data_IF_757234273376
#
_entry.id   IF_757234273376
#
_cell.length_a   1.000
_cell.length_b   1.000
_cell.length_c   1.000
_cell.angle_alpha   90.00
_cell.angle_beta   90.00
_cell.angle_gamma   90.00
#
_symmetry.space_group_name_H-M   'P 1'
#
loop_
_entity.id
_entity.type
_entity.pdbx_description
1 polymer ?
#
# COMPACT_ATOMS: atom_id res chain seq x y z
N UNK A 1 -23.69 -4.40 20.29
CA UNK A 1 -23.55 -5.56 19.24
C UNK A 1 -22.41 -5.00 17.99
N UNK A 2 -21.43 -5.42 18.01
CA UNK A 2 -20.54 -5.39 16.93
C UNK A 2 -21.19 -5.61 15.64
N UNK A 3 -21.71 -4.85 14.58
CA UNK A 3 -21.60 -5.31 13.20
C UNK A 3 -21.85 -5.95 12.44
N UNK A 4 -21.70 -7.28 11.95
CA UNK A 4 -21.29 -8.17 11.46
C UNK A 4 -20.90 -7.88 10.25
N UNK A 5 -19.16 -7.92 10.39
CA UNK A 5 -18.16 -8.04 9.35
C UNK A 5 -18.85 -8.83 8.00
N UNK A 6 -18.33 -7.41 6.13
CA UNK A 6 -18.58 -8.68 5.55
C UNK A 6 -17.39 -9.16 5.16
N UNK A 7 -16.13 -8.81 5.63
CA UNK A 7 -15.21 -9.91 5.47
C UNK A 7 -14.86 -10.62 5.92
N UNK A 8 -14.58 -12.17 5.04
CA UNK A 8 -14.19 -13.35 6.23
C UNK A 8 -13.27 -13.07 7.09
N UNK A 9 -12.89 -13.68 8.28
CA UNK A 9 -12.03 -13.71 9.06
C UNK A 9 -10.86 -15.14 8.63
N UNK A 10 -9.50 -14.50 7.93
CA UNK A 10 -8.36 -15.31 7.45
C UNK A 10 -7.45 -16.09 8.36
N UNK A 11 -7.10 -16.92 8.14
CA UNK A 11 -6.29 -17.45 9.06
C UNK A 11 -4.76 -17.36 9.43
N UNK A 12 -3.93 -16.90 10.25
CA UNK A 12 -3.30 -16.54 10.73
C UNK A 12 -2.33 -17.92 9.74
N UNK A 13 -0.58 -17.05 9.31
CA UNK A 13 -0.12 -17.95 9.44
C UNK A 13 1.33 -17.17 9.61
N UNK A 14 2.63 -18.21 9.26
CA UNK A 14 3.98 -17.09 10.03
C UNK A 14 4.76 -17.11 8.81
N UNK A 15 5.06 -16.07 8.38
CA UNK A 15 6.45 -15.49 7.35
C UNK A 15 7.44 -15.40 7.36
N UNK A 16 8.65 -15.34 6.94
CA UNK A 16 9.89 -14.83 7.35
C UNK A 16 9.87 -14.07 6.18
N UNK A 17 10.30 -12.89 5.95
CA UNK A 17 10.89 -11.70 5.30
C UNK A 17 11.86 -12.22 4.72
N UNK A 18 12.02 -12.58 3.29
CA UNK A 18 13.61 -12.57 2.57
C UNK A 18 13.27 -12.13 1.25
N UNK A 19 14.34 -10.93 1.11
CA UNK A 19 14.19 -10.04 0.06
C UNK A 19 13.88 -10.63 -1.49
N UNK A 20 12.85 -10.54 -2.07
CA UNK A 20 12.39 -11.26 -3.24
C UNK A 20 13.08 -10.21 -4.58
N UNK A 21 14.26 -10.94 -4.90
CA UNK A 21 14.85 -10.31 -6.02
C UNK A 21 13.93 -9.51 -7.42
N UNK A 22 12.86 -10.41 -7.78
CA UNK A 22 11.76 -10.34 -8.98
C UNK A 22 11.17 -8.79 -8.50
N UNK A 23 11.24 -8.51 -7.36
CA UNK A 23 9.99 -7.53 -6.55
C UNK A 23 10.95 -6.14 -6.43
N UNK A 24 12.56 -6.34 -6.05
CA UNK A 24 13.01 -5.58 -5.74
C UNK A 24 14.21 -4.94 -6.86
N UNK A 25 13.92 -5.57 -7.95
CA UNK A 25 14.43 -5.04 -9.19
C UNK A 25 14.09 -4.20 -10.16
N UNK A 26 14.80 -3.39 -10.48
CA UNK A 26 14.55 -2.19 -11.38
C UNK A 26 13.43 -2.42 -12.13
N UNK A 27 12.81 -1.39 -12.93
CA UNK A 27 11.39 -1.16 -13.99
C UNK A 27 12.14 -1.97 -15.47
N UNK A 28 11.33 -2.80 -15.48
CA UNK A 28 10.65 -3.47 -16.56
C UNK A 28 10.00 -4.60 -17.24
N UNK A 29 9.83 -4.67 -18.06
CA UNK A 29 8.73 -5.62 -18.69
C UNK A 29 7.96 -6.85 -17.70
N UNK A 30 9.25 -7.63 -16.98
CA UNK A 30 9.13 -8.85 -16.54
C UNK A 30 8.63 -8.37 -15.16
N UNK A 31 9.22 -7.38 -14.29
CA UNK A 31 9.47 -6.84 -13.07
C UNK A 31 7.90 -6.15 -13.18
N UNK A 32 7.54 -5.59 -13.83
CA UNK A 32 6.43 -4.99 -13.82
C UNK A 32 5.02 -5.66 -14.36
N UNK A 33 5.01 -6.91 -14.66
CA UNK A 33 4.48 -7.83 -14.93
C UNK A 33 4.09 -8.90 -13.10
N UNK A 34 4.52 -8.85 -12.75
CA UNK A 34 5.16 -9.87 -11.67
C UNK A 34 4.23 -8.51 -10.37
N UNK A 35 4.42 -7.24 -10.70
CA UNK A 35 4.05 -6.39 -9.65
C UNK A 35 2.58 -5.84 -10.19
N UNK A 36 2.13 -6.48 -10.91
CA UNK A 36 0.68 -6.20 -11.65
C UNK A 36 -0.14 -7.02 -11.50
N UNK A 37 0.35 -8.90 -10.99
CA UNK A 37 -0.31 -9.93 -10.78
C UNK A 37 -0.25 -10.00 -9.45
N UNK A 38 0.03 -8.46 -8.67
CA UNK A 38 -0.07 -8.86 -7.28
C UNK A 38 -1.93 -8.13 -6.79
N UNK A 39 -2.15 -7.94 -7.70
CA UNK A 39 -3.95 -7.08 -8.18
C UNK A 39 -4.38 -9.01 -8.49
N UNK A 40 -5.23 -9.69 -7.67
CA UNK A 40 -6.40 -10.12 -7.78
C UNK A 40 -7.14 -9.45 -9.39
N UNK A 41 -7.78 -10.55 -9.98
CA UNK A 41 -9.04 -10.16 -10.51
C UNK A 41 -9.95 -9.76 -10.26
N UNK A 42 -10.29 -8.42 -10.85
CA UNK A 42 -11.38 -7.68 -10.45
C UNK A 42 -10.50 -6.25 -9.92
N UNK A 43 -9.47 -6.26 -9.50
CA UNK A 43 -8.62 -5.44 -9.11
C UNK A 43 -8.88 -4.79 -7.70
N UNK A 44 -9.00 -5.75 -6.97
CA UNK A 44 -9.27 -5.86 -5.38
C UNK A 44 -10.62 -5.49 -4.90
N UNK A 45 -11.58 -5.14 -5.99
CA UNK A 45 -13.15 -5.03 -5.76
C UNK A 45 -13.91 -6.03 -5.61
N UNK A 46 -14.83 -6.21 -4.38
CA UNK A 46 -15.65 -7.02 -3.91
C UNK A 46 -16.95 -6.51 -4.41
N UNK A 47 -18.24 -7.18 -4.59
CA UNK A 47 -19.39 -6.54 -4.47
C UNK A 47 -20.32 -7.30 -3.20
N UNK A 48 -21.27 -6.03 -2.52
CA UNK A 48 -21.46 -6.08 -1.38
C UNK A 48 -22.78 -5.41 -1.75
N UNK A 49 -23.98 -6.45 -1.21
CA UNK A 49 -25.45 -6.21 -1.68
C UNK A 49 -25.65 -6.16 -0.34
N UNK A 50 -27.11 -5.48 -0.24
CA UNK A 50 -26.99 -4.80 1.43
C UNK A 50 -26.39 -4.02 2.33
N UNK A 51 -25.09 -3.39 1.87
CA UNK A 51 -24.05 -2.90 2.30
C UNK A 51 -24.35 -2.51 4.07
N UNK A 52 -25.89 -2.31 3.99
CA UNK A 52 -25.76 -1.54 5.50
C UNK A 52 -26.09 -2.74 6.90
N UNK A 53 -26.49 -3.67 6.21
CA UNK A 53 -26.44 -4.89 7.07
C UNK A 53 -24.95 -4.82 7.54
N UNK A 54 -23.77 -4.51 7.03
CA UNK A 54 -22.60 -4.51 7.30
C UNK A 54 -21.77 -3.35 7.58
N UNK A 55 -22.78 -1.88 8.04
CA UNK A 55 -22.39 -1.00 8.39
C UNK A 55 -21.46 -0.35 7.48
N UNK A 56 -21.74 -0.79 5.97
CA UNK A 56 -20.99 0.06 4.82
C UNK A 56 -21.88 0.73 4.61
N UNK A 57 -21.41 2.01 4.45
CA UNK A 57 -21.85 3.28 3.54
C UNK A 57 -21.82 2.58 1.76
N UNK A 58 -22.78 3.63 1.00
CA UNK A 58 -22.58 3.26 -0.35
C UNK A 58 -21.43 2.65 -0.75
N UNK A 59 -21.24 2.39 -2.14
CA UNK A 59 -19.89 2.12 -2.63
C UNK A 59 -19.98 2.61 -3.80
N UNK A 60 -18.86 2.16 -5.21
CA UNK A 60 -18.57 2.92 -6.20
C UNK A 60 -19.43 2.34 -6.56
N UNK A 61 -20.72 2.91 -8.17
CA UNK A 61 -21.71 2.16 -8.75
C UNK A 61 -21.10 1.21 -9.64
N UNK A 62 -21.83 0.17 -9.50
CA UNK A 62 -21.50 -1.16 -10.70
C UNK A 62 -22.24 -1.04 -11.89
N UNK A 63 -22.33 -1.65 -13.01
CA UNK A 63 -22.64 -1.38 -14.88
C UNK A 63 -23.99 -2.00 -14.46
N UNK A 64 -24.12 -3.26 -13.19
CA UNK A 64 -25.51 -4.11 -13.29
C UNK A 64 -25.05 -4.83 -12.19
N UNK A 65 -25.44 -4.49 -10.95
CA UNK A 65 -25.41 -5.05 -9.83
C UNK A 65 -24.78 -4.42 -8.71
N UNK A 66 -24.64 -4.81 -7.36
CA UNK A 66 -24.47 -4.26 -6.07
C UNK A 66 -23.11 -3.05 -6.35
N UNK A 67 -23.39 -2.44 -5.52
CA UNK A 67 -21.95 -1.62 -5.69
C UNK A 67 -20.52 -2.38 -5.58
N UNK A 68 -19.40 -2.13 -5.96
CA UNK A 68 -17.94 -2.28 -5.58
C UNK A 68 -17.59 -1.37 -4.26
N UNK A 69 -16.42 -2.23 -4.05
CA UNK A 69 -15.91 -1.54 -3.12
C UNK A 69 -14.63 -2.26 -2.57
N UNK A 70 -13.32 -1.62 -2.76
CA UNK A 70 -12.15 -2.00 -2.56
C UNK A 70 -11.58 -2.21 -1.24
N UNK A 71 -11.09 -3.83 -1.05
CA UNK A 71 -10.55 -4.09 -0.27
C UNK A 71 -9.13 -3.24 0.39
N UNK A 72 -8.92 -3.20 1.84
CA UNK A 72 -7.84 -2.29 1.88
C UNK A 72 -6.38 -2.48 1.54
N UNK A 73 -6.21 -3.60 1.71
CA UNK A 73 -4.94 -4.46 1.40
C UNK A 73 -4.97 -4.23 -0.20
N UNK A 74 -5.19 -4.21 -1.14
CA UNK A 74 -5.35 -4.21 -2.40
C UNK A 74 -5.50 -3.07 -2.92
N UNK A 75 -5.77 -1.63 -2.15
CA UNK A 75 -5.97 -0.40 -2.49
C UNK A 75 -4.47 0.20 -1.64
N UNK A 76 -4.38 -0.11 -0.71
CA UNK A 76 -2.21 -0.17 -0.38
C UNK A 76 -1.66 -0.68 -1.23
N UNK A 77 -1.65 -1.69 -1.94
CA UNK A 77 -0.81 -2.50 -2.54
C UNK A 77 -1.09 -1.58 -3.84
N UNK A 78 -2.19 -1.15 -4.78
CA UNK A 78 -2.27 -0.10 -5.92
C UNK A 78 -1.76 1.08 -6.01
N UNK A 79 -1.73 1.65 -4.06
CA UNK A 79 -0.91 2.99 -4.14
C UNK A 79 0.33 2.76 -4.00
N UNK A 80 0.99 1.53 -3.05
CA UNK A 80 2.48 1.51 -3.66
C UNK A 80 3.15 1.52 -4.88
N UNK A 81 2.28 0.34 -6.11
CA UNK A 81 2.52 0.46 -6.99
C UNK A 81 2.67 1.75 -8.22
N UNK A 82 1.57 2.44 -7.93
CA UNK A 82 1.30 3.86 -8.05
C UNK A 82 2.91 4.50 -8.01
N UNK A 83 3.22 4.55 -6.73
CA UNK A 83 4.44 5.58 -5.92
C UNK A 83 5.45 4.94 -6.63
N UNK A 84 5.93 3.19 -7.02
CA UNK A 84 7.24 2.64 -7.51
C UNK A 84 7.17 3.11 -9.35
N UNK A 85 6.30 3.55 -10.01
CA UNK A 85 5.49 3.56 -10.96
C UNK A 85 6.08 5.55 -11.50
N UNK A 86 5.91 5.68 -10.05
CA UNK A 86 6.37 7.41 -10.48
C UNK A 86 7.35 7.83 -10.10
N UNK A 87 8.52 6.94 -9.31
CA UNK A 87 9.60 6.74 -9.00
C UNK A 87 10.31 6.24 -9.86
N UNK A 88 9.83 5.34 -10.68
CA UNK A 88 11.20 4.91 -12.24
C UNK A 88 10.77 5.71 -13.04
N UNK A 89 9.60 6.38 -12.97
CA UNK A 89 9.24 7.42 -14.03
C UNK A 89 10.18 8.49 -14.26
N UNK A 90 10.38 9.29 -13.06
CA UNK A 90 11.11 10.61 -12.47
C UNK A 90 12.53 10.16 -12.76
N UNK A 91 13.12 8.62 -12.43
CA UNK A 91 14.58 8.50 -12.82
C UNK A 91 14.93 8.46 -14.37
N UNK A 92 13.60 8.13 -15.11
CA UNK A 92 13.66 7.99 -16.76
C UNK A 92 14.01 9.87 -17.14
N UNK A 93 13.18 10.59 -16.41
CA UNK A 93 12.66 11.46 -16.42
C UNK A 93 13.87 13.16 -15.88
N UNK A 94 14.38 12.72 -14.73
CA UNK A 94 14.88 13.65 -13.88
C UNK A 94 16.27 13.04 -13.30
N UNK A 95 17.67 13.80 -13.39
CA UNK A 95 19.03 13.80 -12.54
C UNK A 95 18.47 15.00 -11.13
N UNK A 96 18.67 13.85 -10.17
CA UNK A 96 19.02 14.78 -8.77
C UNK A 96 19.99 15.42 -8.64
N UNK A 97 19.77 17.45 -8.62
CA UNK A 97 21.17 18.11 -8.48
C UNK A 97 22.42 17.52 -8.75
N UNK A 98 23.75 18.58 -10.03
CA UNK A 98 24.20 19.03 -9.61
C UNK A 98 24.56 20.23 -8.74
N UNK A 99 25.17 19.85 -7.36
CA UNK A 99 26.25 20.42 -6.90
C UNK A 99 26.85 19.99 -5.83
N UNK A 100 28.36 19.90 -6.56
CA UNK A 100 29.52 19.49 -5.18
C UNK A 100 29.91 18.15 -4.86
N UNK A 101 29.97 17.34 -5.67
CA UNK A 101 31.10 16.06 -4.99
C UNK A 101 31.47 15.61 -5.93
N UNK A 102 32.52 15.92 -6.90
CA UNK A 102 33.37 16.04 -7.91
C UNK A 102 34.08 14.30 -7.23
N UNK A 103 33.34 13.45 -7.33
CA UNK A 103 34.53 11.89 -7.52
C UNK A 103 33.53 10.77 -7.77
N UNK A 104 32.41 10.72 -7.88
CA UNK A 104 31.61 9.34 -8.07
C UNK A 104 31.16 9.15 -9.22
N UNK A 105 31.21 8.17 -9.93
CA UNK A 105 30.36 8.23 -11.44
C UNK A 105 29.30 8.10 -10.77
N UNK A 106 28.06 9.38 -11.74
CA UNK A 106 26.91 9.52 -11.96
C UNK A 106 25.65 8.13 -11.65
N UNK A 107 26.54 7.06 -12.53
CA UNK A 107 26.05 6.01 -12.92
C UNK A 107 25.77 4.68 -11.59
N UNK A 108 26.84 4.93 -10.96
CA UNK A 108 26.84 4.14 -9.93
C UNK A 108 26.25 4.63 -8.68
N UNK A 109 26.26 6.30 -8.42
CA UNK A 109 25.37 6.28 -7.40
C UNK A 109 24.03 5.83 -7.92
N UNK A 110 23.13 5.87 -9.03
CA UNK A 110 22.21 5.78 -9.51
C UNK A 110 21.52 4.56 -9.43
N UNK A 111 22.53 3.51 -9.50
CA UNK A 111 22.48 2.21 -9.43
C UNK A 111 22.39 1.90 -8.15
N UNK A 112 23.76 2.52 -7.38
CA UNK A 112 23.00 2.10 -5.38
C UNK A 112 21.66 2.40 -5.03
N UNK A 113 21.23 3.73 -5.11
CA UNK A 113 19.85 4.40 -4.96
C UNK A 113 19.12 3.56 -5.76
N UNK A 114 19.13 3.01 -6.60
CA UNK A 114 17.88 2.07 -7.16
C UNK A 114 17.86 0.75 -6.30
N UNK A 115 19.21 -0.40 -6.16
CA UNK A 115 18.85 -1.15 -5.40
C UNK A 115 18.74 -0.78 -4.04
N UNK A 116 19.00 0.15 -3.18
CA UNK A 116 18.19 0.60 -1.72
C UNK A 116 16.98 0.72 -1.94
N UNK A 117 16.08 1.23 -3.08
CA UNK A 117 15.20 1.83 -3.26
C UNK A 117 13.96 0.51 -3.33
N UNK A 118 14.67 0.04 -4.21
CA UNK A 118 13.92 -2.13 -4.51
C UNK A 118 13.29 -2.62 -3.72
N UNK A 119 14.42 -2.88 -2.43
CA UNK A 119 14.31 -3.77 -1.73
C UNK A 119 13.50 -2.64 -0.67
N UNK A 120 13.30 -1.65 -0.56
CA UNK A 120 11.90 -1.04 0.31
C UNK A 120 10.85 -1.11 -0.22
N UNK A 121 10.65 -1.10 -1.63
CA UNK A 121 9.42 -1.26 -2.33
C UNK A 121 8.97 -2.83 -1.73
N UNK A 122 10.09 -3.83 -2.43
CA UNK A 122 9.50 -5.10 -1.90
C UNK A 122 9.15 -5.85 -0.27
N UNK A 123 9.81 -5.02 0.92
CA UNK A 123 10.05 -4.93 2.10
C UNK A 123 8.54 -3.94 2.68
N UNK A 124 8.14 -3.47 2.09
CA UNK A 124 6.60 -2.49 2.08
C UNK A 124 5.66 -3.26 1.85
N UNK A 125 5.95 -3.88 0.36
CA UNK A 125 4.66 -5.20 0.10
C UNK A 125 4.83 -6.11 0.84
N UNK A 126 5.42 -6.86 1.51
CA UNK A 126 5.60 -7.78 1.64
C UNK A 126 5.12 -7.81 3.69
N UNK A 127 4.97 -6.66 3.90
CA UNK A 127 4.60 -5.62 5.24
C UNK A 127 2.73 -5.47 4.89
N UNK A 128 2.44 -5.37 4.05
CA UNK A 128 0.85 -5.02 3.43
C UNK A 128 0.57 -6.34 3.29
N UNK A 129 0.89 -6.91 2.83
CA UNK A 129 0.33 -8.91 2.22
C UNK A 129 0.76 -9.32 3.80
N UNK A 130 1.12 -9.40 4.68
CA UNK A 130 1.53 -9.45 5.99
C UNK A 130 0.62 -9.59 6.74
N UNK A 131 0.18 -7.86 7.25
CA UNK A 131 -0.76 -7.29 7.84
C UNK A 131 -2.30 -7.50 7.08
N UNK A 132 -2.13 -7.48 6.19
CA UNK A 132 -3.73 -7.91 4.98
C UNK A 132 -4.55 -7.09 5.76
N UNK A 133 -5.12 -6.07 5.84
CA UNK A 133 -6.09 -5.20 6.41
C UNK A 133 -7.44 -5.43 5.20
N UNK A 134 -7.98 -6.43 6.18
CA UNK A 134 -9.49 -7.02 4.96
C UNK A 134 -10.55 -5.47 5.13
N UNK A 135 -10.16 -4.71 5.43
CA UNK A 135 -11.49 -3.48 5.76
C UNK A 135 -12.04 -3.32 3.90
N UNK A 136 -13.42 -3.31 4.12
CA UNK A 136 -14.02 -2.89 3.41
C UNK A 136 -14.36 -1.52 2.88
N UNK A 137 -13.45 -0.46 2.41
CA UNK A 137 -13.86 0.51 1.80
C UNK A 137 -15.26 1.26 1.15
N UNK A 138 -15.68 2.43 1.31
CA UNK A 138 -16.77 2.69 0.43
C UNK A 138 -16.56 3.59 0.09
N UNK A 139 -17.20 4.29 -0.69
CA UNK A 139 -17.15 5.91 -1.96
C UNK A 139 -16.81 7.06 -1.11
N UNK A 140 -15.74 7.56 -1.50
CA UNK A 140 -16.01 9.17 -0.79
C UNK A 140 -16.91 9.75 -1.60
N UNK A 141 -17.48 11.03 -0.65
CA UNK A 141 -18.82 11.86 -0.86
C UNK A 141 -18.11 12.73 -1.71
N UNK A 142 -18.63 13.05 -3.14
CA UNK A 142 -18.15 14.35 -3.75
C UNK A 142 -18.81 15.22 -3.90
N UNK A 143 -18.26 16.15 -3.98
CA UNK A 143 -18.71 17.49 -4.32
C UNK A 143 -20.29 17.51 -4.98
N UNK A 144 -21.26 18.67 -4.66
CA UNK A 144 -22.34 18.87 -5.23
C UNK A 144 -23.41 17.70 -5.54
N UNK A 145 -23.36 16.49 -4.92
CA UNK A 145 -24.04 15.77 -4.58
C UNK A 145 -23.88 14.40 -5.68
N UNK A 146 -23.07 14.65 -6.82
CA UNK A 146 -22.67 13.86 -7.51
C UNK A 146 -22.68 12.22 -7.31
N UNK A 147 -23.15 11.59 -8.56
CA UNK A 147 -22.23 10.17 -8.27
C UNK A 147 -20.76 9.84 -7.63
N UNK A 148 -20.71 8.93 -6.57
CA UNK A 148 -19.20 8.62 -6.27
C UNK A 148 -18.58 7.81 -7.20
N UNK A 149 -17.50 8.55 -7.68
CA UNK A 149 -16.95 8.03 -8.86
C UNK A 149 -15.07 7.67 -7.95
N UNK A 150 -14.76 7.90 -6.92
CA UNK A 150 -13.30 6.81 -6.39
C UNK A 150 -13.72 6.48 -5.11
N UNK A 151 -12.91 6.08 -4.26
CA UNK A 151 -12.42 5.39 -2.82
C UNK A 151 -11.28 5.73 -2.73
N UNK A 152 -10.82 6.73 -1.52
CA UNK A 152 -9.68 7.36 -0.86
C UNK A 152 -9.68 6.75 0.46
N UNK A 153 -10.21 5.59 1.02
CA UNK A 153 -9.48 5.16 2.37
C UNK A 153 -10.23 6.14 3.54
N UNK A 154 -10.86 7.36 3.67
CA UNK A 154 -10.63 8.45 4.57
C UNK A 154 -11.87 8.19 5.31
N UNK A 155 -12.03 8.11 6.63
CA UNK A 155 -13.30 8.08 7.26
C UNK A 155 -13.75 6.73 7.36
N UNK A 156 -13.03 5.44 6.89
CA UNK A 156 -13.46 4.17 7.14
C UNK A 156 -12.21 3.76 8.71
N UNK A 157 -13.09 2.74 9.18
CA UNK A 157 -12.60 2.56 10.37
C UNK A 157 -11.59 0.95 10.06
N UNK A 158 -10.08 1.26 10.41
CA UNK A 158 -9.44 0.24 10.55
C UNK A 158 -9.42 -0.45 11.54
N UNK A 159 -8.56 -1.77 11.89
CA UNK A 159 -8.50 -2.10 12.78
C UNK A 159 -6.96 -2.39 13.33
N UNK A 160 -6.28 -1.32 13.58
CA UNK A 160 -4.90 -1.48 14.19
C UNK A 160 -4.38 -1.60 15.10
N UNK A 161 -3.22 -1.82 15.53
CA UNK A 161 -2.36 -1.72 17.24
C UNK A 161 -2.41 -0.53 17.79
N UNK A 162 -2.60 -0.55 18.84
CA UNK A 162 -2.92 0.60 19.49
C UNK A 162 -1.40 1.48 19.65
N UNK A 163 -1.05 2.55 19.29
CA UNK A 163 0.13 2.98 18.48
C UNK A 163 0.94 3.55 19.64
N UNK A 164 -0.08 4.00 20.58
CA UNK A 164 0.63 4.69 22.02
C UNK A 164 1.25 3.02 22.90
N UNK A 165 0.38 2.50 22.38
CA UNK A 165 1.36 1.25 23.24
C UNK A 165 2.49 0.54 22.99
N UNK A 166 2.46 0.97 21.49
CA UNK A 166 3.72 0.43 20.62
C UNK A 166 4.62 1.42 20.52
N UNK A 167 4.57 2.56 21.20
CA UNK A 167 5.43 3.89 21.14
C UNK A 167 5.82 3.77 22.68
N UNK A 168 5.05 3.18 23.32
CA UNK A 168 5.41 2.78 25.16
C UNK A 168 6.56 1.97 25.17
N UNK A 169 5.72 0.33 24.67
CA UNK A 169 6.72 -0.75 24.34
C UNK A 169 8.08 0.05 23.64
N UNK A 170 8.11 0.54 22.44
CA UNK A 170 9.40 0.88 21.82
C UNK A 170 10.31 1.67 22.86
N UNK A 171 10.18 2.97 23.86
CA UNK A 171 10.60 3.92 24.51
C UNK A 171 11.11 2.77 25.73
N UNK A 172 10.62 1.89 26.39
CA UNK A 172 11.12 0.80 27.47
C UNK A 172 12.28 0.00 26.83
N UNK A 173 12.12 -0.36 25.67
CA UNK A 173 13.16 -1.54 25.04
C UNK A 173 14.49 -0.79 23.72
N UNK A 174 13.97 0.65 23.85
CA UNK A 174 15.18 1.50 22.66
C UNK A 174 16.65 1.29 22.89
N UNK A 175 17.05 1.04 22.08
CA UNK A 175 18.98 0.86 22.04
C UNK A 175 19.20 2.00 22.38
N UNK A 176 20.65 2.50 23.04
CA UNK A 176 20.88 4.11 23.86
C UNK A 176 21.42 4.68 22.97
N UNK A 177 21.22 4.41 21.44
CA UNK A 177 21.36 5.50 20.56
C UNK A 177 20.41 7.20 20.82
N UNK A 178 20.42 8.21 21.19
CA UNK A 178 20.00 9.59 21.17
C UNK A 178 19.68 9.90 19.82
N UNK A 179 19.00 9.50 18.65
CA UNK A 179 18.58 10.49 17.54
C UNK A 179 16.94 10.22 17.62
N UNK A 180 17.05 10.76 16.23
CA UNK A 180 15.75 10.30 16.25
C UNK A 180 15.55 10.93 14.49
N UNK A 181 14.86 10.22 13.47
CA UNK A 181 14.35 10.74 12.30
C UNK A 181 13.70 9.38 11.57
N UNK A 182 13.07 9.52 10.21
CA UNK A 182 12.51 8.68 9.40
C UNK A 182 13.90 8.62 7.94
N UNK A 183 14.56 9.62 7.81
CA UNK A 183 15.34 9.84 7.06
C UNK A 183 16.08 10.89 7.41
#
# INVERSE_FOLDING_TARGET
>A
MLPNTFSPDFPLHTVIFEEDEIYAAASSPDTNDVWDNLMPPGEGFVLVGNPEKYGLRPGLPSVNGPDRYPVSVFHQLHCLGMIRESYNSALLGVRPHSQDDENFPDELAHESNREDIGHCFDYIRQALMCSADMTIEWAMEMPDGKPPSAVDGWGIPHTCRNWNDVLKWMAEHRSPVNSSGIA
#
